data_IF_028710186182
#
_entry.id   IF_028710186182
#
_cell.length_a   1.000
_cell.length_b   1.000
_cell.length_c   1.000
_cell.angle_alpha   90.00
_cell.angle_beta   90.00
_cell.angle_gamma   90.00
#
_symmetry.space_group_name_H-M   'P 1'
#
loop_
_entity.id
_entity.type
_entity.pdbx_description
1 polymer ?
#
# COMPACT_ATOMS: atom_id res chain seq x y z
N UNK A 1 0.66 -1.65 15.32
CA UNK A 1 -0.70 -1.39 14.89
C UNK A 1 -2.01 -1.35 14.50
N UNK A 2 -3.51 -1.00 14.23
CA UNK A 2 -4.62 -1.87 13.71
C UNK A 2 -4.36 -2.46 12.08
N UNK A 3 -3.49 -1.49 12.01
CA UNK A 3 -2.91 -2.51 10.23
C UNK A 3 -2.29 -3.96 10.23
N UNK A 4 -1.77 -3.65 11.28
CA UNK A 4 -0.43 -4.31 11.34
C UNK A 4 -1.62 -6.03 12.22
N UNK A 5 -2.25 -5.75 13.18
CA UNK A 5 -3.22 -6.52 13.65
C UNK A 5 -4.15 -7.64 12.39
N UNK A 6 -4.45 -6.20 11.53
CA UNK A 6 -5.64 -7.19 10.66
C UNK A 6 -4.64 -7.84 9.71
N UNK A 7 -3.25 -7.41 9.23
CA UNK A 7 -1.95 -8.24 8.26
C UNK A 7 -1.85 -9.31 9.23
N UNK A 8 -2.17 -9.50 10.53
CA UNK A 8 -2.28 -10.70 11.33
C UNK A 8 -3.21 -11.49 11.20
N UNK A 9 -3.96 -11.54 10.52
CA UNK A 9 -5.34 -11.92 10.49
C UNK A 9 -6.34 -12.33 11.62
N UNK A 10 -6.16 -11.09 12.50
CA UNK A 10 -6.89 -10.54 13.29
C UNK A 10 -8.14 -9.54 12.68
N UNK A 11 -9.60 -9.63 13.49
CA UNK A 11 -10.62 -9.35 12.97
C UNK A 11 -11.51 -7.82 13.30
N UNK A 12 -10.71 -6.82 13.42
CA UNK A 12 -11.36 -5.80 13.61
C UNK A 12 -12.06 -5.03 12.47
N UNK A 13 -12.91 -5.85 11.72
CA UNK A 13 -13.79 -5.12 10.58
C UNK A 13 -13.74 -3.74 10.03
N UNK A 14 -14.86 -3.17 11.59
CA UNK A 14 -14.87 -1.66 11.26
C UNK A 14 -14.03 -0.48 11.67
N UNK A 15 -13.15 -1.11 12.49
CA UNK A 15 -11.82 -0.13 12.65
C UNK A 15 -10.74 -0.11 11.70
N UNK A 16 -10.74 -1.25 11.06
CA UNK A 16 -9.77 -2.05 9.56
C UNK A 16 -9.91 -0.96 8.72
N UNK A 17 -11.26 -1.20 8.05
CA UNK A 17 -11.76 -0.56 6.96
C UNK A 17 -11.63 1.18 6.86
N UNK A 18 -12.03 2.10 8.19
CA UNK A 18 -11.47 3.16 8.34
C UNK A 18 -9.78 3.22 8.20
N UNK A 19 -9.53 2.57 8.68
CA UNK A 19 -7.60 2.74 8.52
C UNK A 19 -7.20 2.44 7.29
N UNK A 20 -8.01 1.26 6.67
CA UNK A 20 -7.73 1.49 4.71
C UNK A 20 -8.13 2.25 4.26
N UNK A 21 -9.23 3.29 4.03
CA UNK A 21 -9.53 4.07 3.29
C UNK A 21 -8.70 5.03 3.56
N UNK A 22 -8.00 5.38 4.75
CA UNK A 22 -7.10 6.74 4.96
C UNK A 22 -6.05 6.20 4.89
N UNK A 23 -5.57 5.01 4.72
CA UNK A 23 -4.19 4.48 4.50
C UNK A 23 -4.41 4.41 2.64
N UNK A 24 -5.08 4.45 2.10
CA UNK A 24 -5.14 4.06 0.34
C UNK A 24 -5.62 5.48 0.21
N UNK A 25 -6.10 6.77 0.43
CA UNK A 25 -5.72 8.06 -0.02
C UNK A 25 -4.18 8.76 0.50
N UNK A 26 -3.82 8.57 1.31
CA UNK A 26 -2.03 8.92 1.57
C UNK A 26 -1.56 7.78 0.77
N UNK A 27 -1.76 7.30 -0.11
CA UNK A 27 -1.09 6.78 -1.04
C UNK A 27 -1.37 6.93 -2.41
N UNK A 28 -2.25 7.52 -2.48
CA UNK A 28 -3.04 8.77 -3.64
C UNK A 28 -2.49 10.08 -3.47
N UNK A 29 -2.45 10.54 -2.51
CA UNK A 29 -1.88 12.15 -2.35
C UNK A 29 -0.13 12.00 -2.28
N UNK A 30 0.57 10.81 -1.97
CA UNK A 30 1.84 10.40 -2.06
C UNK A 30 2.14 10.51 -3.43
N UNK A 31 1.56 9.60 -4.41
CA UNK A 31 1.19 9.36 -5.42
C UNK A 31 1.72 10.80 -6.77
N UNK A 32 0.46 11.26 -6.22
CA UNK A 32 0.19 13.11 -6.82
C UNK A 32 1.22 13.71 -6.57
N UNK A 33 1.76 13.64 -5.46
CA UNK A 33 2.80 14.78 -4.66
C UNK A 33 4.31 14.45 -5.73
N UNK A 34 4.36 13.15 -5.76
CA UNK A 34 5.72 12.29 -6.43
C UNK A 34 5.39 12.89 -7.58
N UNK A 35 4.03 12.88 -8.52
CA UNK A 35 4.01 13.05 -10.20
C UNK A 35 3.52 14.49 -10.14
N UNK A 36 3.87 15.35 -9.53
CA UNK A 36 3.68 16.81 -9.24
C UNK A 36 5.42 17.07 -8.90
N UNK A 37 5.90 16.73 -8.18
CA UNK A 37 7.65 16.36 -7.98
C UNK A 37 8.13 16.72 -9.38
N UNK A 38 8.75 17.31 -9.81
CA UNK A 38 9.19 18.05 -11.02
C UNK A 38 11.08 17.37 -10.33
N UNK A 39 11.06 16.49 -9.80
CA UNK A 39 12.75 16.29 -8.93
C UNK A 39 13.70 15.17 -9.90
N UNK A 40 14.65 15.52 -10.16
CA UNK A 40 15.41 14.82 -11.18
C UNK A 40 16.14 13.73 -10.35
N UNK A 41 15.91 13.80 -9.21
CA UNK A 41 16.65 12.89 -8.29
C UNK A 41 16.46 11.13 -7.86
N UNK A 42 14.79 11.52 -8.22
CA UNK A 42 14.24 10.08 -7.99
C UNK A 42 14.88 8.66 -9.18
N UNK A 43 16.12 8.63 -8.92
CA UNK A 43 16.34 7.91 -10.14
C UNK A 43 15.63 6.54 -10.55
N UNK A 44 14.54 6.19 -10.09
CA UNK A 44 13.58 4.94 -10.39
C UNK A 44 12.49 5.43 -10.03
N UNK A 45 11.77 6.80 -10.44
CA UNK A 45 10.41 7.44 -10.12
C UNK A 45 9.62 6.19 -10.10
N UNK A 46 9.51 6.26 -11.79
CA UNK A 46 8.40 4.91 -12.17
C UNK A 46 8.29 4.07 -11.31
N UNK A 47 9.65 3.13 -11.12
CA UNK A 47 9.22 2.25 -10.41
C UNK A 47 8.47 2.37 -8.78
N UNK A 48 8.58 3.30 -8.75
CA UNK A 48 8.20 3.74 -6.77
C UNK A 48 6.85 4.31 -7.56
N UNK A 49 6.83 5.24 -8.30
CA UNK A 49 4.53 4.97 -8.65
C UNK A 49 4.08 3.65 -8.72
N UNK A 50 4.82 3.09 -9.24
CA UNK A 50 4.58 1.89 -10.14
C UNK A 50 3.93 0.75 -8.55
N UNK A 51 5.24 1.22 -7.75
CA UNK A 51 4.65 0.18 -6.73
C UNK A 51 3.52 0.97 -5.28
N UNK A 52 3.65 2.24 -5.06
CA UNK A 52 2.54 3.06 -4.60
C UNK A 52 1.14 2.78 -5.31
N UNK A 53 1.11 2.96 -6.43
CA UNK A 53 -0.45 2.58 -7.22
C UNK A 53 -0.75 0.83 -6.93
N UNK A 54 0.11 -0.03 -6.90
CA UNK A 54 0.12 -1.12 -6.62
C UNK A 54 -0.47 -1.77 -4.90
N UNK A 55 0.51 -0.70 -4.12
CA UNK A 55 -0.21 -1.00 -2.61
C UNK A 55 -1.58 0.06 -2.44
N UNK A 56 -2.08 0.93 -3.17
CA UNK A 56 -3.28 1.37 -3.64
C UNK A 56 -4.30 0.56 -3.93
N UNK A 57 -4.31 -0.32 -5.00
CA UNK A 57 -4.94 -1.16 -5.30
C UNK A 57 -5.25 -2.38 -4.48
N UNK A 58 -4.25 -2.50 -3.75
CA UNK A 58 -4.18 -4.23 -2.63
C UNK A 58 -4.99 -3.66 -1.82
N UNK A 59 -4.87 -2.08 -1.00
CA UNK A 59 -5.53 -1.71 -0.16
C UNK A 59 -7.39 -1.47 -0.43
N UNK A 60 -7.02 -1.22 -1.29
CA UNK A 60 -8.84 -0.92 -2.04
C UNK A 60 -9.78 -2.41 -2.34
N UNK A 61 -8.91 -3.25 -2.99
CA UNK A 61 -9.61 -5.02 -2.33
C UNK A 61 -9.41 -5.49 -1.07
N UNK A 62 -8.73 -4.95 -0.13
CA UNK A 62 -8.85 -5.37 1.20
C UNK A 62 -10.12 -4.53 1.45
N UNK A 63 -10.60 -3.07 1.46
CA UNK A 63 -12.08 -2.75 2.20
C UNK A 63 -12.99 -3.30 1.48
N UNK A 64 -12.94 -3.92 -0.28
CA UNK A 64 -14.13 -4.08 -0.79
C UNK A 64 -14.29 -5.36 -0.13
N UNK A 65 -13.09 -6.86 0.19
CA UNK A 65 -13.16 -8.07 1.26
C UNK A 65 -14.02 -7.65 2.20
N UNK A 66 -13.75 -6.73 2.83
CA UNK A 66 -14.25 -6.36 4.31
C UNK A 66 -15.60 -6.15 4.02
N UNK A 67 -15.93 -4.90 2.95
CA UNK A 67 -16.95 -5.05 2.79
C UNK A 67 -18.39 -6.11 2.52
N UNK A 68 -17.70 -6.56 1.49
CA UNK A 68 -18.07 -8.38 1.25
C UNK A 68 -18.42 -9.56 2.35
N UNK A 69 -17.72 -9.43 3.22
CA UNK A 69 -17.72 -9.92 4.23
C UNK A 69 -17.49 -11.67 3.93
N UNK A 70 -16.29 -11.47 3.45
CA UNK A 70 -15.69 -12.72 2.48
C UNK A 70 -14.33 -12.97 3.09
N UNK A 71 -13.96 -14.27 3.70
CA UNK A 71 -12.71 -14.08 4.66
C UNK A 71 -11.91 -14.46 3.30
N UNK A 72 -12.11 -15.16 2.17
CA UNK A 72 -10.99 -15.57 1.19
C UNK A 72 -10.40 -14.32 0.66
N UNK A 73 -11.48 -13.26 0.18
CA UNK A 73 -10.72 -12.16 -0.19
C UNK A 73 -10.12 -11.62 0.82
N UNK A 74 -10.41 -11.45 1.80
CA UNK A 74 -10.28 -10.49 3.08
C UNK A 74 -8.68 -10.97 3.38
N UNK A 75 -7.85 -12.16 3.03
CA UNK A 75 -6.96 -13.00 3.71
C UNK A 75 -6.13 -12.82 1.86
N UNK A 76 -6.78 -13.19 0.78
CA UNK A 76 -6.19 -12.86 -0.28
C UNK A 76 -5.42 -11.26 -0.15
N UNK A 77 -6.37 -10.44 -0.06
CA UNK A 77 -6.11 -8.82 0.14
C UNK A 77 -4.80 -8.63 1.58
N UNK A 78 -5.36 -9.10 2.49
CA UNK A 78 -3.83 -9.46 3.02
C UNK A 78 -2.59 -9.66 2.83
N UNK A 79 -2.28 -10.98 2.32
CA UNK A 79 -1.20 -10.99 1.25
C UNK A 79 -0.52 -10.30 0.24
N UNK A 80 -1.62 -9.59 -0.67
CA UNK A 80 -1.75 -8.75 -1.74
C UNK A 80 -0.80 -7.39 -1.19
N UNK A 81 -1.39 -6.99 0.07
CA UNK A 81 -0.85 -5.73 1.05
C UNK A 81 0.58 -5.91 1.50
N UNK A 82 0.80 -7.13 2.02
CA UNK A 82 1.85 -7.70 2.37
C UNK A 82 3.10 -7.43 1.28
N UNK A 83 2.68 -7.89 0.06
CA UNK A 83 3.36 -7.84 -1.12
C UNK A 83 3.50 -7.02 -1.47
N UNK A 84 2.67 -5.68 -1.71
CA UNK A 84 3.07 -4.42 -2.00
C UNK A 84 3.60 -3.68 -1.33
N UNK A 85 3.38 -3.88 0.16
CA UNK A 85 4.27 -3.32 1.02
C UNK A 85 6.28 -3.70 1.27
N UNK A 86 6.18 -4.91 0.55
CA UNK A 86 7.45 -5.41 0.35
C UNK A 86 8.00 -4.89 -0.63
N UNK A 87 7.52 -4.90 -2.16
CA UNK A 87 7.51 -4.31 -3.19
C UNK A 87 8.10 -2.47 -3.10
N UNK A 88 7.24 -1.87 -1.88
CA UNK A 88 7.37 -0.68 -1.94
C UNK A 88 9.01 -0.46 -1.70
N UNK A 89 9.29 -1.37 -0.64
CA UNK A 89 10.63 -1.14 0.41
C UNK A 89 11.22 -0.93 -0.70
N UNK A 90 11.06 -2.53 -1.74
CA UNK A 90 12.59 -2.63 -2.53
C UNK A 90 12.33 -1.31 -3.63
N UNK A 91 11.59 -0.83 -4.07
CA UNK A 91 11.48 0.43 -4.36
C UNK A 91 12.21 1.35 -4.21
N UNK A 92 12.12 1.79 -2.94
CA UNK A 92 12.53 2.42 -2.11
C UNK A 92 13.79 2.88 -2.13
N UNK A 93 14.18 1.58 -1.82
CA UNK A 93 15.95 1.30 -1.19
C UNK A 93 16.31 1.18 -2.05
N UNK A 94 16.07 0.52 -3.96
CA UNK A 94 16.89 0.94 -4.87
C UNK A 94 16.91 2.91 -5.71
N UNK A 95 15.90 3.76 -5.44
CA UNK A 95 16.15 4.51 -5.26
C UNK A 95 16.66 5.77 -4.64
N UNK A 96 16.84 5.26 -3.29
CA UNK A 96 17.52 6.15 -2.25
C UNK A 96 18.79 5.76 -1.53
N UNK A 97 19.68 4.26 -2.01
CA UNK A 97 20.56 3.82 -1.49
C UNK A 97 21.65 4.67 -1.92
N UNK A 98 22.54 4.88 -0.84
CA UNK A 98 23.51 5.54 -1.81
C UNK A 98 24.43 4.70 -2.37
N UNK A 99 24.71 4.91 -3.29
CA UNK A 99 25.73 4.39 -4.15
C UNK A 99 27.26 4.27 -3.16
N UNK A 100 27.34 3.20 -3.19
CA UNK A 100 29.42 3.06 -2.74
C UNK A 100 30.30 4.03 -3.59
#
# INVERSE_FOLDING_TARGET
MALDAWLAGATPQNYTSRTLQSVGRKLSDAETQIQSADSPEVPDRAGLITAISRLAAAVANAEAGLQDNDPAKVERAQRDVRNAIAALAAAYTKSFSPHP
#
